data_IF_677173704232
#
_entry.id   IF_677173704232
#
_cell.length_a   1.000
_cell.length_b   1.000
_cell.length_c   1.000
_cell.angle_alpha   90.00
_cell.angle_beta   90.00
_cell.angle_gamma   90.00
#
_symmetry.space_group_name_H-M   'P 1'
#
loop_
_entity.id
_entity.type
_entity.pdbx_description
1 polymer ?
#
# COMPACT_ATOMS: atom_id res chain seq x y z
N UNK A 1 -11.85 -22.02 18.34
CA UNK A 1 -10.43 -21.50 16.67
C UNK A 1 -9.24 -20.92 17.64
N UNK A 2 -8.27 -21.16 16.75
CA UNK A 2 -7.19 -21.01 17.36
C UNK A 2 -6.64 -19.99 17.15
N UNK A 3 -6.18 -18.98 17.94
CA UNK A 3 -5.90 -17.68 18.08
C UNK A 3 -4.97 -17.63 16.36
N UNK A 4 -5.12 -16.65 15.90
CA UNK A 4 -4.74 -16.17 14.95
C UNK A 4 -3.96 -14.82 15.15
N UNK A 5 -2.41 -15.08 14.99
CA UNK A 5 -1.58 -14.63 15.72
C UNK A 5 -0.84 -13.81 14.63
N UNK A 6 -0.23 -12.65 14.28
CA UNK A 6 0.82 -12.14 13.31
C UNK A 6 2.03 -11.02 13.87
N UNK A 7 3.01 -11.16 13.82
CA UNK A 7 3.83 -10.67 14.69
C UNK A 7 4.87 -9.87 13.48
N UNK A 8 5.55 -8.35 13.36
CA UNK A 8 6.03 -7.81 12.75
C UNK A 8 6.83 -6.83 13.65
N UNK A 9 8.06 -6.78 12.95
CA UNK A 9 9.04 -4.96 13.70
C UNK A 9 9.11 -4.12 12.10
N UNK A 10 8.44 -3.35 12.55
CA UNK A 10 7.56 -2.88 11.07
C UNK A 10 9.43 -1.93 10.31
N UNK A 11 10.16 -1.28 11.58
CA UNK A 11 11.25 -0.81 11.27
C UNK A 11 12.39 -0.80 12.40
N UNK A 12 13.76 -0.66 12.14
CA UNK A 12 14.91 -0.31 13.34
C UNK A 12 14.50 0.45 14.15
N UNK A 13 13.87 1.22 13.97
CA UNK A 13 13.33 2.26 15.44
C UNK A 13 12.36 1.61 16.48
N UNK A 14 11.72 0.57 16.19
CA UNK A 14 10.35 -0.19 16.76
C UNK A 14 11.05 -1.38 16.81
N UNK A 15 10.14 -2.19 17.90
CA UNK A 15 10.32 -3.29 18.61
C UNK A 15 9.64 -4.28 17.90
N UNK A 16 9.55 -5.36 18.16
CA UNK A 16 8.48 -6.39 17.10
C UNK A 16 7.21 -6.38 18.04
N UNK A 17 5.85 -6.16 17.50
CA UNK A 17 4.99 -5.96 17.71
C UNK A 17 4.39 -7.25 17.33
N UNK A 18 3.71 -7.94 18.12
CA UNK A 18 2.73 -8.99 18.03
C UNK A 18 1.25 -8.53 17.76
N UNK A 19 0.39 -8.99 17.33
CA UNK A 19 -0.99 -9.07 16.88
C UNK A 19 -1.80 -10.12 17.23
N UNK A 20 -3.20 -10.35 18.67
CA UNK A 20 -3.38 -11.34 18.34
C UNK A 20 -4.92 -11.03 18.39
N UNK A 21 -5.71 -11.76 17.42
CA UNK A 21 -7.16 -11.71 17.04
C UNK A 21 -7.98 -12.51 18.31
N UNK A 22 -8.67 -12.14 19.32
CA UNK A 22 -9.30 -12.25 20.70
C UNK A 22 -11.01 -12.30 19.96
N UNK A 23 -11.98 -12.62 20.74
CA UNK A 23 -13.09 -12.67 20.19
C UNK A 23 -13.61 -11.47 20.05
N UNK A 24 -13.33 -10.40 20.45
CA UNK A 24 -14.19 -8.87 20.73
C UNK A 24 -13.12 -8.06 20.39
N UNK A 25 -11.43 -8.32 20.38
CA UNK A 25 -10.55 -7.26 20.56
C UNK A 25 -9.59 -7.61 19.96
N UNK A 26 -8.83 -6.76 19.15
CA UNK A 26 -7.18 -6.87 18.98
C UNK A 26 -6.62 -6.35 20.24
N UNK A 27 -5.94 -7.56 20.46
CA UNK A 27 -4.58 -7.37 21.16
C UNK A 27 -3.48 -7.53 20.44
N UNK A 28 -2.64 -5.81 21.04
CA UNK A 28 -1.28 -5.79 20.74
C UNK A 28 -0.14 -5.91 21.66
N UNK A 29 0.93 -6.49 21.64
CA UNK A 29 1.85 -6.48 22.32
C UNK A 29 2.98 -5.79 21.86
N UNK A 30 4.01 -4.97 22.24
CA UNK A 30 5.06 -4.25 22.03
C UNK A 30 5.92 -4.36 23.32
N UNK A 31 7.40 -5.17 23.23
CA UNK A 31 7.44 -5.32 24.42
C UNK A 31 7.50 -6.17 25.68
N UNK A 32 6.83 -5.07 26.68
CA UNK A 32 6.16 -5.10 27.77
C UNK A 32 5.22 -4.31 28.01
N UNK A 33 4.72 -3.40 27.13
CA UNK A 33 3.44 -3.15 26.68
C UNK A 33 2.56 -4.00 25.91
N UNK A 34 1.12 -4.04 26.71
CA UNK A 34 0.25 -4.88 26.08
C UNK A 34 -0.99 -3.85 26.11
N UNK A 35 -1.67 -3.37 24.90
CA UNK A 35 -2.41 -3.06 24.60
C UNK A 35 -3.79 -4.18 24.48
N UNK A 36 -5.09 -3.56 24.25
CA UNK A 36 -6.34 -4.34 24.07
C UNK A 36 -7.33 -3.02 23.24
N UNK A 37 -7.59 -3.53 22.06
CA UNK A 37 -8.09 -2.59 21.28
C UNK A 37 -9.22 -3.30 20.55
N UNK A 38 -10.89 -2.82 21.84
CA UNK A 38 -11.91 -3.57 21.07
C UNK A 38 -12.11 -3.68 19.74
N UNK A 39 -12.78 -4.64 19.09
CA UNK A 39 -13.22 -4.24 17.69
C UNK A 39 -14.66 -2.88 17.56
N UNK A 40 -15.50 -2.54 18.84
CA UNK A 40 -16.65 -1.10 18.48
C UNK A 40 -16.15 -0.18 18.85
N UNK A 41 -14.44 -0.15 18.92
CA UNK A 41 -13.80 1.30 18.97
C UNK A 41 -13.06 1.35 17.49
N UNK A 42 -12.99 0.70 16.59
CA UNK A 42 -12.42 0.40 15.09
C UNK A 42 -13.14 1.10 14.49
N UNK A 43 -13.34 2.63 13.77
CA UNK A 43 -14.00 3.15 12.95
C UNK A 43 -13.93 2.75 11.34
N UNK A 44 -12.62 2.37 11.01
CA UNK A 44 -12.37 2.39 9.91
C UNK A 44 -11.13 1.14 9.65
N UNK A 45 -11.21 0.14 8.95
CA UNK A 45 -9.97 -0.21 8.76
C UNK A 45 -9.74 -0.41 7.40
N UNK A 46 -7.77 0.21 6.86
CA UNK A 46 -7.76 0.24 5.00
C UNK A 46 -7.00 -1.18 4.72
N UNK A 47 -7.18 -1.53 3.91
CA UNK A 47 -6.29 -2.55 3.13
C UNK A 47 -5.66 -1.92 1.97
N UNK A 48 -4.32 -1.86 1.79
CA UNK A 48 -3.92 -1.50 0.78
C UNK A 48 -2.30 -2.30 0.22
N UNK A 49 -2.06 -2.11 -1.01
CA UNK A 49 -0.72 -2.41 -1.31
C UNK A 49 0.24 -1.14 -1.30
N UNK A 50 1.71 -1.32 -0.66
CA UNK A 50 2.09 -0.36 -0.97
C UNK A 50 2.43 -0.48 -2.80
N UNK A 51 2.66 0.78 -3.21
CA UNK A 51 3.12 0.74 -4.67
C UNK A 51 4.51 0.42 -4.46
N UNK A 52 5.05 -1.41 -4.60
CA UNK A 52 6.37 -1.20 -5.63
C UNK A 52 6.47 -1.04 -6.77
N UNK A 53 7.90 -1.12 -7.35
CA UNK A 53 7.93 -0.77 -8.79
C UNK A 53 7.98 -2.05 -9.58
N UNK A 54 6.45 -2.23 -9.60
CA UNK A 54 6.09 -3.18 -10.46
C UNK A 54 5.80 -2.84 -11.88
N UNK A 55 6.88 -3.18 -12.86
CA UNK A 55 6.61 -2.69 -14.12
C UNK A 55 5.42 -4.06 -14.52
N UNK A 56 4.93 -4.09 -15.13
CA UNK A 56 3.42 -5.02 -15.92
C UNK A 56 4.30 -5.54 -16.97
N UNK A 57 4.93 -6.44 -16.90
CA UNK A 57 5.23 -7.79 -17.84
C UNK A 57 6.62 -8.06 -17.70
N UNK A 58 7.12 -7.32 -16.25
CA UNK A 58 8.85 -7.53 -16.07
C UNK A 58 9.17 -8.61 -14.91
N UNK A 59 7.68 -8.95 -14.12
CA UNK A 59 8.43 -9.61 -13.40
C UNK A 59 7.89 -8.65 -11.89
N UNK A 60 7.97 -9.40 -11.04
CA UNK A 60 8.03 -8.42 -9.38
C UNK A 60 9.90 -8.14 -9.45
N UNK A 61 9.75 -6.60 -9.03
CA UNK A 61 10.85 -6.30 -8.22
C UNK A 61 10.96 -6.85 -6.94
N UNK A 62 12.38 -6.94 -7.32
CA UNK A 62 13.29 -7.83 -5.67
C UNK A 62 12.51 -7.45 -4.15
N UNK A 63 11.99 -6.16 -4.39
CA UNK A 63 11.16 -6.01 -2.92
C UNK A 63 9.78 -6.00 -3.35
N UNK A 64 9.15 -6.83 -3.53
CA UNK A 64 7.78 -7.90 -3.34
C UNK A 64 7.00 -6.58 -2.87
N UNK A 65 5.46 -6.15 -3.47
CA UNK A 65 4.68 -5.43 -2.77
C UNK A 65 4.57 -5.72 -1.08
N UNK A 66 4.38 -4.66 -0.86
CA UNK A 66 4.18 -4.51 0.83
C UNK A 66 2.90 -4.78 1.21
N UNK A 67 2.19 -5.32 2.01
CA UNK A 67 0.50 -5.22 2.01
C UNK A 67 0.77 -4.59 3.65
N UNK A 68 -0.43 -3.68 3.55
CA UNK A 68 -0.49 -2.19 4.42
C UNK A 68 -2.13 -2.76 5.43
N UNK A 69 -2.37 -2.88 6.29
CA UNK A 69 -3.48 -2.55 7.38
C UNK A 69 -3.24 -2.07 7.84
N UNK A 70 -4.21 -0.79 7.70
CA UNK A 70 -4.74 0.47 8.85
C UNK A 70 -5.61 0.65 9.32
N UNK A 71 -5.53 0.50 10.65
CA UNK A 71 -6.58 0.52 11.99
C UNK A 71 -6.98 2.14 12.24
N UNK A 72 -8.07 2.51 11.86
CA UNK A 72 -8.56 4.09 12.77
C UNK A 72 -9.89 3.99 13.82
N UNK A 73 -8.94 4.49 14.73
CA UNK A 73 -9.97 4.11 16.07
C UNK A 73 -11.22 5.49 15.93
N UNK A 74 -12.13 5.43 16.77
CA UNK A 74 -13.08 6.60 16.77
C UNK A 74 -12.58 7.63 17.86
N UNK A 75 -11.06 7.02 18.58
CA UNK A 75 -10.51 8.75 18.96
C UNK A 75 -9.48 9.04 17.55
N UNK A 76 -9.47 8.61 16.35
CA UNK A 76 -8.59 9.02 15.59
C UNK A 76 -7.59 8.64 15.53
N UNK A 77 -6.86 7.81 16.69
CA UNK A 77 -5.77 6.95 16.53
C UNK A 77 -5.34 6.13 15.26
N UNK A 78 -4.74 5.90 14.67
CA UNK A 78 -4.01 5.40 13.49
C UNK A 78 -3.00 4.23 14.09
N UNK A 79 -2.79 2.56 13.74
CA UNK A 79 -2.57 1.32 13.87
C UNK A 79 -2.18 1.14 12.40
N UNK A 80 -0.75 0.89 12.08
CA UNK A 80 -0.33 0.17 10.68
C UNK A 80 0.23 -1.01 11.20
N UNK A 81 -0.16 -1.82 10.68
CA UNK A 81 0.25 -3.14 10.46
C UNK A 81 0.88 -3.80 9.36
N UNK A 82 2.04 -4.37 8.76
CA UNK A 82 2.64 -4.59 7.50
C UNK A 82 3.15 -6.47 7.45
N UNK A 83 3.06 -6.19 6.17
CA UNK A 83 3.15 -8.20 5.63
C UNK A 83 5.03 -7.84 6.19
N UNK A 84 5.62 -7.04 5.93
CA UNK A 84 6.96 -6.57 6.00
C UNK A 84 8.37 -6.72 7.22
N UNK A 85 8.51 -7.61 7.42
CA UNK A 85 8.97 -8.07 8.64
C UNK A 85 10.69 -7.03 8.57
N UNK A 86 11.13 -6.12 9.30
CA UNK A 86 12.26 -5.77 9.44
C UNK A 86 13.25 -6.69 10.18
N UNK A 87 14.52 -7.00 9.56
CA UNK A 87 15.51 -8.68 10.11
C UNK A 87 16.69 -7.30 10.36
N UNK A 88 17.28 -6.47 9.15
CA UNK A 88 18.47 -5.50 9.14
C UNK A 88 18.58 -4.99 8.31
N UNK A 89 19.26 -3.72 8.55
CA UNK A 89 19.48 -3.30 7.07
C UNK A 89 19.94 -3.57 5.75
N UNK A 90 18.80 -2.98 5.11
CA UNK A 90 18.72 -3.56 3.87
C UNK A 90 17.97 -4.92 3.23
N UNK A 91 17.77 -5.66 4.84
CA UNK A 91 17.22 -7.34 4.89
C UNK A 91 15.57 -7.07 5.34
N UNK A 92 14.79 -7.40 4.35
CA UNK A 92 13.05 -7.32 4.93
C UNK A 92 12.81 -9.03 4.30
N UNK A 93 11.81 -9.31 5.75
CA UNK A 93 11.66 -10.67 5.68
C UNK A 93 9.71 -10.83 5.10
N UNK A 94 9.54 -11.46 4.15
CA UNK A 94 8.03 -11.57 3.87
C UNK A 94 7.24 -12.05 4.22
N UNK A 95 6.36 -11.55 5.41
CA UNK A 95 5.62 -12.59 6.37
C UNK A 95 4.17 -12.35 5.54
N UNK A 96 3.97 -12.32 4.43
CA UNK A 96 2.18 -12.48 4.29
C UNK A 96 1.61 -13.45 3.97
N UNK A 97 1.85 -14.73 4.62
CA UNK A 97 2.06 -16.04 4.88
C UNK A 97 0.88 -16.11 6.03
N UNK A 98 1.70 -15.48 6.57
CA UNK A 98 0.72 -15.02 8.07
C UNK A 98 -0.43 -13.79 8.03
N UNK A 99 0.14 -12.90 7.30
CA UNK A 99 -0.88 -11.49 7.31
C UNK A 99 -1.70 -11.58 6.85
N UNK A 100 -2.02 -12.69 5.39
CA UNK A 100 -3.48 -12.56 4.65
C UNK A 100 -4.25 -13.53 5.70
N UNK A 101 -4.03 -14.15 6.20
CA UNK A 101 -4.96 -14.88 7.18
C UNK A 101 -5.33 -14.56 8.09
N UNK A 102 -4.66 -13.70 9.09
CA UNK A 102 -4.63 -12.50 10.18
C UNK A 102 -5.29 -11.28 9.47
N UNK A 103 -5.38 -10.65 8.77
CA UNK A 103 -6.25 -9.34 7.99
C UNK A 103 -7.27 -9.99 7.16
N UNK A 104 -7.88 -11.13 6.91
CA UNK A 104 -8.98 -11.21 6.53
C UNK A 104 -10.00 -11.59 7.68
N UNK A 105 -9.30 -12.33 9.04
CA UNK A 105 -9.82 -12.67 10.15
C UNK A 105 -10.23 -11.61 11.08
N UNK A 106 -9.45 -11.16 10.73
CA UNK A 106 -9.40 -9.39 11.50
C UNK A 106 -10.79 -8.40 10.58
N UNK A 107 -10.79 -8.37 9.58
CA UNK A 107 -11.91 -7.89 8.87
C UNK A 107 -12.94 -8.15 9.33
N UNK A 108 -13.52 -9.54 9.39
CA UNK A 108 -14.39 -10.41 9.23
C UNK A 108 -14.51 -10.02 11.31
N UNK A 109 -13.86 -10.56 11.96
CA UNK A 109 -14.80 -10.10 13.45
C UNK A 109 -14.88 -8.42 13.51
N UNK A 110 -13.97 -7.28 12.89
CA UNK A 110 -14.64 -6.03 13.03
C UNK A 110 -15.90 -5.83 12.39
N UNK A 111 -16.19 -6.92 11.42
CA UNK A 111 -17.42 -6.33 10.76
C UNK A 111 -18.53 -7.41 11.40
N UNK A 112 -18.57 -8.28 12.54
CA UNK A 112 -19.12 -8.73 13.33
C UNK A 112 -19.23 -8.20 14.47
N UNK A 113 -18.62 -7.80 15.02
CA UNK A 113 -18.82 -6.71 16.61
C UNK A 113 -18.96 -5.56 16.40
N UNK A 114 -18.73 -4.43 14.96
CA UNK A 114 -19.06 -3.70 14.69
C UNK A 114 -19.28 -3.49 13.28
N UNK A 115 -20.77 -3.58 13.05
CA UNK A 115 -21.58 -3.69 11.46
C UNK A 115 -20.89 -1.75 11.33
N UNK A 116 -20.66 -1.12 12.10
CA UNK A 116 -20.41 0.23 11.74
C UNK A 116 -19.37 0.82 11.03
N UNK A 117 -18.14 -0.17 11.12
CA UNK A 117 -16.78 0.50 10.61
C UNK A 117 -16.67 0.09 9.29
N UNK A 118 -16.35 1.33 8.91
CA UNK A 118 -15.78 1.19 7.48
C UNK A 118 -14.73 0.42 6.98
N UNK A 119 -14.46 -0.58 6.21
CA UNK A 119 -13.73 -1.47 5.53
C UNK A 119 -13.69 -0.48 3.93
N UNK A 120 -12.27 -0.42 3.99
CA UNK A 120 -11.97 0.55 2.46
C UNK A 120 -10.38 -0.80 2.25
N UNK A 121 -10.69 -1.12 0.93
CA UNK A 121 -9.83 -0.95 -0.10
C UNK A 121 -8.82 -0.24 -0.77
N UNK A 122 -7.70 -0.34 -0.59
CA UNK A 122 -7.16 0.47 -1.66
C UNK A 122 -6.69 2.20 -0.74
N UNK A 123 -5.75 3.26 -1.81
CA UNK A 123 -5.44 4.59 -0.62
C UNK A 123 -6.02 5.51 -0.09
N UNK A 124 -5.53 6.22 1.20
CA UNK A 124 -6.16 6.92 1.35
C UNK A 124 -6.56 8.36 0.29
N UNK A 125 -7.74 8.65 0.43
CA UNK A 125 -8.09 9.70 -0.09
C UNK A 125 -7.17 11.10 -0.80
N UNK A 126 -6.57 11.31 0.09
CA UNK A 126 -5.05 12.05 -0.08
C UNK A 126 -4.23 11.44 -0.64
N UNK A 127 -3.65 10.15 -0.25
CA UNK A 127 -2.81 9.19 -0.93
C UNK A 127 -2.81 9.34 -2.58
N UNK A 128 -4.18 9.45 -2.95
CA UNK A 128 -4.55 8.52 -4.06
C UNK A 128 -4.45 9.65 -4.75
N UNK A 129 -4.96 11.15 -4.35
CA UNK A 129 -4.78 12.59 -4.86
C UNK A 129 -3.16 12.73 -4.99
N UNK A 130 -2.60 12.87 -4.30
CA UNK A 130 -0.72 13.01 -4.18
C UNK A 130 -0.56 11.69 -5.34
N UNK A 131 -0.74 10.45 -6.10
CA UNK A 131 -0.13 9.98 -6.62
C UNK A 131 -0.57 10.83 -8.00
N UNK A 132 -1.80 11.37 -8.18
CA UNK A 132 -2.73 11.55 -9.41
C UNK A 132 -1.82 13.10 -9.85
N UNK A 133 -1.55 13.63 -8.29
CA UNK A 133 -0.91 15.08 -8.84
C UNK A 133 1.03 14.50 -9.64
N UNK A 134 1.36 13.40 -8.87
CA UNK A 134 2.60 13.10 -9.64
C UNK A 134 2.52 12.28 -10.88
N UNK A 135 1.56 11.81 -11.45
CA UNK A 135 0.98 11.48 -12.55
C UNK A 135 0.90 13.22 -13.89
N UNK A 136 0.29 14.15 -12.92
CA UNK A 136 -0.33 15.30 -13.47
C UNK A 136 1.32 15.65 -14.09
N UNK A 137 1.97 15.62 -13.14
CA UNK A 137 3.60 16.32 -13.25
C UNK A 137 4.32 15.43 -14.07
N UNK A 138 4.09 14.17 -14.00
CA UNK A 138 4.98 13.22 -15.27
C UNK A 138 4.28 13.22 -16.62
N UNK A 139 3.24 13.50 -16.26
CA UNK A 139 2.41 14.29 -18.12
C UNK A 139 3.38 15.33 -18.93
N UNK A 140 3.46 16.66 -17.80
CA UNK A 140 3.64 17.74 -18.32
C UNK A 140 5.45 17.47 -18.59
N UNK A 141 6.12 17.11 -17.65
CA UNK A 141 7.80 16.21 -18.25
C UNK A 141 7.63 15.70 -19.29
N UNK A 142 6.95 15.00 -19.51
CA UNK A 142 6.55 14.29 -21.13
C UNK A 142 6.80 15.33 -21.78
N UNK A 143 5.24 15.88 -21.85
CA UNK A 143 5.40 17.47 -22.88
C UNK A 143 6.42 18.36 -22.74
N UNK A 144 7.33 18.40 -22.24
CA UNK A 144 8.27 19.13 -22.08
C UNK A 144 9.40 18.64 -22.83
N UNK A 145 9.65 17.25 -22.63
CA UNK A 145 10.70 16.24 -23.64
C UNK A 145 10.28 16.37 -24.89
N UNK A 146 8.96 16.05 -25.19
CA UNK A 146 8.64 16.58 -27.07
C UNK A 146 8.70 17.53 -27.12
N UNK A 147 8.61 18.86 -26.44
CA UNK A 147 8.83 19.93 -26.82
C UNK A 147 10.03 20.01 -27.38
N UNK A 148 11.45 19.48 -26.63
CA UNK A 148 12.93 19.44 -26.51
C UNK A 148 13.10 18.72 -28.20
N UNK A 149 12.72 17.62 -28.20
CA UNK A 149 12.43 17.18 -29.63
C UNK A 149 11.87 17.48 -31.08
N UNK A 150 11.07 17.98 -30.68
CA UNK A 150 10.43 18.90 -31.85
C UNK A 150 11.58 20.30 -31.81
N UNK A 151 11.63 21.12 -30.58
CA UNK A 151 12.61 22.03 -31.20
C UNK A 151 13.75 21.89 -31.77
N UNK A 152 14.60 20.39 -30.99
CA UNK A 152 16.29 20.18 -32.18
C UNK A 152 15.66 19.48 -33.51
N UNK A 153 14.97 19.21 -33.77
CA UNK A 153 14.59 18.65 -35.24
C UNK A 153 14.08 19.83 -35.92
N UNK A 154 13.08 20.78 -35.68
CA UNK A 154 13.51 21.79 -36.04
C UNK A 154 14.77 22.96 -36.51
N UNK A 155 15.65 22.66 -35.96
CA UNK A 155 16.62 23.65 -36.49
C UNK A 155 16.97 24.41 -35.32
N UNK A 156 16.08 24.29 -33.91
CA UNK A 156 16.56 25.06 -32.94
C UNK A 156 17.64 25.00 -31.73
N UNK A 157 17.53 23.55 -32.11
CA UNK A 157 18.78 22.57 -30.57
C UNK A 157 19.99 21.84 -31.35
N UNK A 158 20.23 21.29 -30.85
CA UNK A 158 21.71 20.64 -31.13
C UNK A 158 21.25 18.97 -31.08
N UNK A 159 21.98 18.02 -31.82
CA UNK A 159 21.78 16.51 -31.78
C UNK A 159 21.11 15.80 -30.84
N UNK A 160 22.62 16.57 -29.27
CA UNK A 160 22.52 16.33 -28.23
C UNK A 160 21.05 16.55 -27.50
N UNK A 161 20.55 17.78 -27.80
CA UNK A 161 18.88 18.08 -27.54
C UNK A 161 17.95 17.25 -27.49
N UNK A 162 18.05 16.47 -29.07
CA UNK A 162 17.36 14.90 -29.47
C UNK A 162 17.50 13.88 -29.00
N UNK A 163 18.46 13.82 -28.50
CA UNK A 163 18.88 12.19 -28.28
C UNK A 163 18.37 12.65 -26.42
N UNK A 164 18.33 13.45 -25.32
CA UNK A 164 18.45 13.88 -24.70
C UNK A 164 16.95 14.20 -24.38
N UNK A 165 16.06 14.56 -25.46
CA UNK A 165 14.27 14.99 -25.11
C UNK A 165 13.88 13.36 -25.48
N UNK A 166 14.56 12.77 -26.57
CA UNK A 166 13.61 11.55 -27.00
C UNK A 166 14.03 10.30 -25.62
N UNK A 167 15.31 9.95 -25.15
CA UNK A 167 15.65 9.48 -23.81
C UNK A 167 14.32 9.83 -22.30
N UNK A 168 14.52 11.26 -22.26
CA UNK A 168 13.74 11.56 -21.41
C UNK A 168 12.36 11.21 -21.76
N UNK A 169 12.07 11.55 -22.66
CA UNK A 169 10.48 11.35 -23.07
C UNK A 169 10.19 9.54 -22.72
N UNK A 170 10.59 8.94 -23.33
CA UNK A 170 10.53 7.75 -23.38
C UNK A 170 10.75 7.13 -22.24
N UNK A 171 11.06 7.67 -20.83
CA UNK A 171 11.25 7.26 -19.21
C UNK A 171 10.06 7.84 -18.38
N UNK A 172 9.99 8.90 -19.33
CA UNK A 172 9.12 9.82 -18.15
C UNK A 172 7.72 8.79 -18.80
N UNK A 173 7.45 8.41 -19.99
CA UNK A 173 6.17 7.53 -20.64
C UNK A 173 6.18 6.03 -19.94
N UNK A 174 6.98 5.58 -19.62
CA UNK A 174 7.18 4.42 -19.38
C UNK A 174 6.77 5.03 -17.69
N UNK A 175 7.10 5.54 -17.28
CA UNK A 175 6.82 6.15 -15.80
C UNK A 175 5.56 6.23 -15.22
N UNK A 176 5.08 7.59 -16.29
CA UNK A 176 3.44 7.52 -16.06
C UNK A 176 2.47 6.59 -16.71
N UNK A 177 2.87 5.35 -17.38
CA UNK A 177 2.26 4.53 -17.54
C UNK A 177 2.39 3.69 -16.14
N UNK A 178 3.45 3.29 -16.01
CA UNK A 178 3.58 2.41 -14.14
C UNK A 178 2.18 3.78 -12.68
N UNK A 179 2.17 4.77 -12.85
CA UNK A 179 1.54 5.40 -12.27
C UNK A 179 -0.06 5.02 -12.17
N UNK A 180 -0.56 5.05 -13.50
CA UNK A 180 -1.72 4.73 -14.10
C UNK A 180 -2.26 3.27 -13.75
N UNK A 181 -1.40 2.13 -13.59
CA UNK A 181 -1.75 1.28 -12.93
C UNK A 181 -2.23 1.24 -11.46
N UNK A 182 -0.97 1.50 -11.09
CA UNK A 182 -1.02 1.93 -9.55
C UNK A 182 -2.52 2.72 -9.04
N UNK A 183 -2.14 3.83 -9.60
CA UNK A 183 -3.70 4.48 -9.63
C UNK A 183 -5.32 3.62 -9.84
N UNK A 184 -5.41 3.05 -10.73
CA UNK A 184 -6.28 2.17 -11.53
C UNK A 184 -6.57 0.85 -9.95
N UNK A 185 -5.18 0.48 -9.97
CA UNK A 185 -5.47 -0.38 -8.80
C UNK A 185 -5.75 -0.50 -7.39
N UNK A 186 -5.23 1.12 -6.90
CA UNK A 186 -5.11 1.47 -5.60
C UNK A 186 -6.06 2.87 -5.54
N UNK A 187 -7.51 2.23 -6.32
CA UNK A 187 -8.61 3.32 -6.36
C UNK A 187 -9.15 2.65 -4.88
N UNK A 188 -9.99 4.15 -4.05
CA UNK A 188 -10.61 3.67 -2.71
C UNK A 188 -11.62 3.17 -3.41
N UNK A 189 -12.18 1.35 -3.07
CA UNK A 189 -13.19 1.10 -3.46
C UNK A 189 -13.67 0.62 -1.68
N UNK A 190 -14.83 0.83 -1.00
CA UNK A 190 -15.52 0.02 0.17
C UNK A 190 -15.14 -1.53 -0.05
N UNK A 191 -14.80 -2.61 0.84
CA UNK A 191 -14.59 -3.86 0.77
C UNK A 191 -16.10 -4.51 1.14
N UNK A 192 -16.56 -5.29 0.56
CA UNK A 192 -17.55 -5.86 0.67
C UNK A 192 -17.21 -7.27 1.16
N UNK A 193 -17.38 -7.71 2.48
CA UNK A 193 -17.08 -9.25 2.75
C UNK A 193 -17.96 -9.68 2.16
N UNK A 194 -17.70 -10.25 0.81
CA UNK A 194 -18.56 -11.14 0.51
C UNK A 194 -18.56 -12.54 1.12
N UNK A 195 -19.97 -12.84 1.52
CA UNK A 195 -20.30 -13.74 2.31
C UNK A 195 -19.86 -15.17 1.89
N UNK A 196 -18.45 -15.77 1.57
CA UNK A 196 -18.01 -17.16 1.13
C UNK A 196 -17.85 -17.88 2.21
N UNK A 197 -19.20 -18.33 2.24
CA UNK A 197 -19.80 -19.72 2.91
C UNK A 197 -18.33 -20.92 2.78
N UNK A 198 -17.78 -21.55 3.70
CA UNK A 198 -16.41 -22.37 3.47
C UNK A 198 -16.80 -23.28 1.92
N UNK A 199 -16.35 -23.11 0.96
CA UNK A 199 -15.45 -23.98 0.18
C UNK A 199 -15.42 -25.36 0.68
N UNK A 200 -15.99 -26.34 0.83
CA UNK A 200 -16.16 -27.51 1.45
C UNK A 200 -15.24 -28.49 0.48
#
# INVERSE_FOLDING_TARGET
MEPVRHSVRASIAKVETSYELQDDALLLAAGAEVERLPFAEIARVRLFQAPSMRYRGMGDAAYGGCELLVIETRARRKISITSKHFVKLGVFEDRAATFGPFGTELLRRVHEGNPQAELVRGFSAGLWWFYLGALLLLVLCMLFGVLMVISAATGGGTWIGLVFGAIFTLFTALSAWSFVGVLAEQRPRPLVLEDRGPER
#
